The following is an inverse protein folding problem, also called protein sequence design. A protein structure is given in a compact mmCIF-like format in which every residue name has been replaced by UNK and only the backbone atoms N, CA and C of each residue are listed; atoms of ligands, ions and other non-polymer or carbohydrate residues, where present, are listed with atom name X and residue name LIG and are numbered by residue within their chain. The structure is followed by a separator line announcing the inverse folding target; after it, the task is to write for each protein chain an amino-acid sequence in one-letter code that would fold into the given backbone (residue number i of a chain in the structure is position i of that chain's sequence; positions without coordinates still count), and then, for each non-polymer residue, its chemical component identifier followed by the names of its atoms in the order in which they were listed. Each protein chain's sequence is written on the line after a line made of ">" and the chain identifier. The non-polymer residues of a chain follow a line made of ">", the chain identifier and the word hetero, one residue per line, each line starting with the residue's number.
data_IF_942382094545
#
_entry.id   IF_942382094545
#
_cell.length_a   1.000
_cell.length_b   1.000
_cell.length_c   1.000
_cell.angle_alpha   90.00
_cell.angle_beta   90.00
_cell.angle_gamma   90.00
#
_symmetry.space_group_name_H-M   'P 1'
#
loop_
_entity.id
_entity.type
_entity.pdbx_description
1 polymer ?
#
# COMPACT_ATOMS: atom_id res chain seq x y z
N UNK A 1 -32.73 -3.01 58.32
CA UNK A 1 -31.71 -2.92 58.58
C UNK A 1 -30.93 -3.69 57.43
N UNK A 2 -29.93 -2.91 56.24
CA UNK A 2 -29.25 -3.44 54.95
C UNK A 2 -28.01 -4.27 55.74
N UNK A 3 -28.14 -5.17 55.61
CA UNK A 3 -26.80 -5.98 55.46
C UNK A 3 -25.74 -5.55 54.20
N UNK A 4 -24.78 -4.68 53.78
CA UNK A 4 -24.40 -4.48 53.29
C UNK A 4 -22.75 -5.14 53.24
N UNK A 5 -23.29 -6.29 52.67
CA UNK A 5 -21.40 -7.22 52.03
C UNK A 5 -20.83 -6.19 51.72
N UNK A 6 -19.92 -5.78 52.57
CA UNK A 6 -18.62 -5.35 51.62
C UNK A 6 -17.87 -6.16 51.47
N UNK A 7 -17.68 -6.69 50.67
CA UNK A 7 -16.78 -8.23 49.96
C UNK A 7 -15.29 -6.86 49.65
N UNK A 8 -14.63 -7.13 50.74
CA UNK A 8 -13.46 -6.30 50.78
C UNK A 8 -12.66 -7.68 50.07
N UNK A 9 -12.20 -7.26 48.80
CA UNK A 9 -11.04 -7.95 47.80
C UNK A 9 -9.50 -8.69 48.28
N UNK A 10 -10.12 -9.59 49.09
CA UNK A 10 -8.67 -9.94 49.48
C UNK A 10 -7.95 -11.11 48.97
N UNK A 11 -6.96 -10.77 47.90
CA UNK A 11 -6.59 -11.66 47.05
C UNK A 11 -5.33 -12.38 48.11
N UNK A 12 -6.04 -13.86 48.50
CA UNK A 12 -4.89 -14.31 49.52
C UNK A 12 -3.23 -14.71 48.31
N UNK A 13 -2.28 -14.49 48.75
CA UNK A 13 -0.81 -14.90 47.96
C UNK A 13 -0.67 -16.05 48.95
N UNK A 14 -0.37 -17.34 48.25
CA UNK A 14 1.12 -18.31 48.74
C UNK A 14 1.63 -17.74 49.12
N UNK A 15 2.26 -18.02 50.11
CA UNK A 15 3.72 -17.52 51.10
C UNK A 15 4.93 -18.00 50.27
N UNK A 16 4.67 -18.50 48.95
CA UNK A 16 5.45 -18.42 48.03
C UNK A 16 6.18 -18.07 46.81
N UNK A 17 4.11 -17.44 46.79
CA UNK A 17 4.13 -16.62 45.11
C UNK A 17 5.07 -15.22 45.32
N UNK A 18 5.08 -14.57 46.58
CA UNK A 18 6.22 -13.11 46.71
C UNK A 18 7.48 -13.93 46.08
N UNK A 19 8.06 -15.16 46.84
CA UNK A 19 9.39 -15.23 47.04
C UNK A 19 9.51 -15.91 45.36
N UNK A 20 8.66 -16.56 44.42
CA UNK A 20 8.92 -16.58 42.81
C UNK A 20 8.92 -15.99 42.47
N UNK A 21 8.47 -14.71 42.64
CA UNK A 21 8.04 -13.50 41.93
C UNK A 21 9.84 -12.62 41.79
N UNK A 22 10.11 -12.64 43.06
CA UNK A 22 11.55 -12.08 43.57
C UNK A 22 12.87 -12.72 42.53
N UNK A 23 12.36 -14.33 42.58
CA UNK A 23 13.06 -14.80 41.93
C UNK A 23 13.45 -14.49 40.54
N UNK A 24 12.01 -14.74 39.62
CA UNK A 24 11.95 -14.40 38.57
C UNK A 24 12.16 -12.97 38.10
N UNK A 25 12.09 -12.10 38.90
CA UNK A 25 12.87 -10.91 38.64
C UNK A 25 14.40 -10.99 38.31
N UNK A 26 15.27 -11.59 38.72
CA UNK A 26 16.39 -11.76 38.27
C UNK A 26 16.47 -12.76 36.49
N UNK A 27 15.67 -13.71 36.52
CA UNK A 27 15.83 -14.19 35.42
C UNK A 27 15.06 -13.09 33.71
N UNK A 28 13.71 -12.38 34.26
CA UNK A 28 13.15 -11.55 33.71
C UNK A 28 12.62 -10.34 34.09
N UNK A 29 13.59 -9.37 33.91
CA UNK A 29 13.20 -8.12 34.57
C UNK A 29 12.08 -7.44 34.45
N UNK A 30 11.11 -7.67 33.78
CA UNK A 30 10.10 -6.95 33.84
C UNK A 30 8.67 -8.04 34.23
N UNK A 31 9.07 -8.83 34.79
CA UNK A 31 8.32 -10.28 35.56
C UNK A 31 7.48 -9.10 37.02
N UNK A 32 8.05 -8.17 37.58
CA UNK A 32 7.52 -7.36 38.21
C UNK A 32 6.67 -6.83 37.56
N UNK A 33 6.94 -5.94 36.72
CA UNK A 33 6.08 -4.84 36.60
C UNK A 33 4.72 -5.49 35.58
N UNK A 34 5.08 -6.91 35.42
CA UNK A 34 3.76 -7.79 34.54
C UNK A 34 2.48 -8.02 35.61
N UNK A 35 3.55 -8.34 37.00
CA UNK A 35 2.23 -8.68 37.83
C UNK A 35 2.12 -6.97 39.02
N UNK A 36 2.56 -5.96 38.48
CA UNK A 36 1.96 -4.83 39.02
C UNK A 36 1.02 -4.46 38.12
N UNK A 37 1.19 -4.51 36.75
CA UNK A 37 0.16 -4.13 35.62
C UNK A 37 -1.51 -4.71 36.14
N UNK A 38 -1.25 -6.27 36.22
CA UNK A 38 -2.49 -7.21 36.75
C UNK A 38 -3.12 -6.82 37.93
N UNK A 39 -2.65 -5.84 39.23
CA UNK A 39 -3.00 -5.08 40.19
C UNK A 39 -3.48 -3.27 39.65
N UNK A 40 -2.50 -3.14 38.86
CA UNK A 40 -3.50 -1.77 38.70
C UNK A 40 -4.74 -1.95 37.49
N UNK A 41 -4.56 -3.13 37.23
CA UNK A 41 -5.78 -3.27 35.54
C UNK A 41 -5.81 -2.94 34.80
N UNK A 42 -4.60 -2.19 34.38
CA UNK A 42 -3.88 -1.80 33.11
C UNK A 42 -3.88 -2.46 31.57
N UNK A 43 -4.55 -4.08 32.06
CA UNK A 43 -4.67 -4.75 31.03
C UNK A 43 -4.93 -4.40 29.46
N UNK A 44 -6.18 -3.20 29.24
CA UNK A 44 -6.61 -3.33 28.53
C UNK A 44 -5.99 -1.69 27.88
N UNK A 45 -5.55 -1.15 28.41
CA UNK A 45 -4.28 0.18 28.15
C UNK A 45 -3.80 -0.53 27.20
N UNK A 46 -2.74 -1.33 27.84
CA UNK A 46 -1.70 -2.43 27.23
C UNK A 46 -2.23 -3.19 26.22
N UNK A 47 -3.34 -3.86 25.87
CA UNK A 47 -3.92 -4.33 24.60
C UNK A 47 -4.33 -3.25 23.61
N UNK A 48 -4.82 -2.47 23.87
CA UNK A 48 -4.44 -1.38 22.99
C UNK A 48 -3.45 -0.93 22.53
N UNK A 49 -2.58 -0.32 23.45
CA UNK A 49 -0.71 0.02 22.79
C UNK A 49 -0.89 -1.13 21.83
N UNK A 50 -0.03 -2.59 22.14
CA UNK A 50 -0.65 -3.65 21.31
C UNK A 50 -1.00 -3.84 19.93
N UNK A 51 -2.49 -3.67 20.19
CA UNK A 51 -3.14 -3.31 18.59
C UNK A 51 -2.51 -2.61 17.95
N UNK A 52 -2.02 -1.65 18.22
CA UNK A 52 -1.17 0.02 17.44
C UNK A 52 0.34 -0.69 17.11
N UNK A 53 0.34 -1.08 17.81
CA UNK A 53 1.93 -1.72 17.41
C UNK A 53 1.83 -2.89 16.46
N UNK A 54 0.72 -4.22 16.52
CA UNK A 54 0.91 -4.57 15.46
C UNK A 54 0.21 -4.07 13.91
N UNK A 55 -0.77 -3.42 13.99
CA UNK A 55 -0.87 -1.96 13.14
C UNK A 55 0.50 -1.88 11.86
N UNK A 56 1.27 -0.80 13.34
CA UNK A 56 2.67 -0.56 12.71
C UNK A 56 3.85 -1.90 12.13
N UNK A 57 3.78 -3.09 12.85
CA UNK A 57 4.56 -4.19 12.24
C UNK A 57 4.06 -4.20 10.92
N UNK A 58 2.41 -4.10 10.49
CA UNK A 58 1.73 -4.78 9.30
C UNK A 58 1.63 -3.81 8.14
N UNK A 59 2.24 -2.21 8.69
CA UNK A 59 2.42 -1.17 8.15
C UNK A 59 3.75 -1.32 7.07
N UNK A 60 4.86 -1.24 8.00
CA UNK A 60 6.15 -1.25 7.55
C UNK A 60 6.67 -1.82 6.53
N UNK A 61 6.39 -3.03 5.59
CA UNK A 61 6.63 -3.94 4.61
C UNK A 61 6.14 -3.30 3.56
N UNK A 62 4.89 -2.37 4.02
CA UNK A 62 3.56 -1.91 2.57
C UNK A 62 5.03 -0.99 2.31
N UNK A 63 5.29 0.32 3.55
CA UNK A 63 6.15 1.55 3.03
C UNK A 63 7.35 1.14 2.96
N UNK A 64 7.87 0.24 2.53
CA UNK A 64 9.32 -0.41 2.15
C UNK A 64 8.99 -1.07 0.69
N UNK A 65 8.15 -1.34 0.39
CA UNK A 65 7.42 -1.90 -1.55
C UNK A 65 7.05 -0.78 -1.62
N UNK A 66 6.45 0.10 -1.29
CA UNK A 66 6.24 1.41 -2.03
C UNK A 66 7.19 2.40 -1.92
N UNK A 67 8.34 2.61 -1.27
CA UNK A 67 9.73 3.28 -1.13
C UNK A 67 10.20 2.66 -2.15
N UNK A 68 10.98 1.09 -2.33
CA UNK A 68 11.49 0.66 -3.28
C UNK A 68 11.08 0.96 -4.50
N UNK A 69 9.83 0.97 -4.98
CA UNK A 69 8.70 0.95 -6.42
C UNK A 69 9.33 2.76 -6.49
N UNK A 70 8.92 3.57 -5.55
CA UNK A 70 9.32 4.86 -6.24
C UNK A 70 10.93 5.34 -6.23
N UNK A 71 11.65 4.88 -6.04
CA UNK A 71 13.32 4.58 -5.52
C UNK A 71 14.02 4.54 -7.09
N UNK A 72 13.07 3.58 -7.92
CA UNK A 72 13.05 3.03 -9.29
C UNK A 72 12.90 4.13 -10.38
N UNK A 73 12.27 5.04 -10.11
CA UNK A 73 11.65 6.18 -10.90
C UNK A 73 12.44 6.67 -11.96
N UNK A 74 13.40 7.26 -11.10
CA UNK A 74 14.58 7.91 -11.75
C UNK A 74 15.13 6.69 -12.91
N UNK A 75 15.66 6.15 -12.73
CA UNK A 75 16.16 5.08 -13.37
C UNK A 75 15.11 4.59 -14.78
N UNK A 76 14.18 4.11 -14.55
CA UNK A 76 12.97 4.24 -15.46
C UNK A 76 13.09 5.21 -16.40
N UNK A 77 12.75 6.79 -15.85
CA UNK A 77 12.84 8.04 -16.62
C UNK A 77 13.89 8.21 -17.54
N UNK A 78 15.38 7.35 -17.18
CA UNK A 78 16.21 7.59 -17.98
C UNK A 78 15.87 6.76 -19.37
N UNK A 79 15.81 5.66 -18.86
CA UNK A 79 15.19 4.22 -19.93
C UNK A 79 14.12 4.78 -21.33
N UNK A 80 13.14 5.34 -20.64
CA UNK A 80 12.27 5.92 -21.32
C UNK A 80 12.90 7.02 -22.48
N UNK A 81 13.17 7.89 -21.40
CA UNK A 81 14.27 9.25 -22.23
C UNK A 81 14.94 9.27 -23.83
N UNK A 82 15.77 7.86 -23.18
CA UNK A 82 16.57 7.03 -24.19
C UNK A 82 15.88 6.68 -25.21
N UNK A 83 14.31 6.30 -25.34
CA UNK A 83 14.20 5.38 -26.39
C UNK A 83 13.23 6.49 -26.91
N UNK A 84 12.87 7.28 -26.27
CA UNK A 84 12.11 9.01 -26.73
C UNK A 84 13.31 9.60 -27.55
N UNK A 85 14.41 9.39 -26.93
CA UNK A 85 15.24 10.47 -28.23
C UNK A 85 15.83 9.36 -29.44
N UNK A 86 16.03 7.86 -29.25
CA UNK A 86 16.20 7.25 -30.36
C UNK A 86 14.88 7.63 -31.33
N UNK A 87 13.40 7.70 -30.88
CA UNK A 87 12.15 8.05 -31.88
C UNK A 87 12.66 9.24 -32.06
N UNK A 88 12.85 9.73 -31.56
CA UNK A 88 13.33 11.64 -32.62
C UNK A 88 13.98 11.79 -33.42
N UNK A 89 15.26 11.09 -33.03
CA UNK A 89 16.14 11.18 -34.34
C UNK A 89 15.65 10.17 -35.40
N UNK A 90 15.01 9.17 -35.20
CA UNK A 90 14.45 8.40 -36.74
C UNK A 90 12.92 9.44 -37.12
N UNK A 91 12.57 10.27 -36.58
CA UNK A 91 11.41 10.94 -36.73
C UNK A 91 12.28 11.87 -37.92
N UNK A 92 12.86 12.96 -37.64
CA UNK A 92 13.90 14.28 -37.96
C UNK A 92 14.63 13.35 -39.67
N UNK A 93 14.71 12.07 -39.69
CA UNK A 93 15.01 10.57 -40.84
C UNK A 93 13.98 11.18 -41.94
N UNK A 94 12.98 11.64 -41.78
CA UNK A 94 11.74 11.52 -42.54
C UNK A 94 10.82 10.13 -42.80
N UNK A 95 10.97 9.68 -41.42
CA UNK A 95 9.69 8.65 -40.89
C UNK A 95 8.62 8.78 -39.75
N UNK A 96 8.38 10.07 -39.83
CA UNK A 96 7.97 10.71 -38.91
C UNK A 96 6.09 9.82 -38.87
N UNK A 97 5.50 10.28 -39.98
CA UNK A 97 4.39 9.60 -40.27
C UNK A 97 4.20 8.09 -40.22
N UNK A 98 4.69 7.32 -40.51
CA UNK A 98 5.08 5.77 -40.25
C UNK A 98 5.63 5.63 -38.50
N UNK A 99 6.13 6.13 -38.11
CA UNK A 99 6.30 6.77 -36.64
C UNK A 99 5.21 6.85 -35.57
N UNK A 100 4.10 7.54 -36.12
CA UNK A 100 3.02 8.12 -35.27
C UNK A 100 2.17 7.28 -35.56
N UNK A 101 1.82 6.36 -36.99
CA UNK A 101 0.80 5.71 -36.54
C UNK A 101 1.22 4.36 -36.17
N UNK A 102 2.33 3.93 -36.11
CA UNK A 102 2.96 2.93 -34.89
C UNK A 102 2.58 3.20 -33.62
N UNK A 103 2.78 4.07 -33.40
CA UNK A 103 2.95 4.69 -31.72
C UNK A 103 1.39 4.60 -31.40
N UNK A 104 0.50 5.02 -32.23
CA UNK A 104 -0.93 4.93 -31.86
C UNK A 104 -1.24 3.44 -31.65
N UNK A 105 -0.69 2.87 -33.06
CA UNK A 105 -1.08 1.14 -32.66
C UNK A 105 -0.86 0.39 -31.81
N UNK A 106 0.20 0.83 -31.18
CA UNK A 106 0.51 0.47 -29.93
C UNK A 106 -0.05 0.52 -29.27
N UNK A 107 -0.05 2.08 -28.83
CA UNK A 107 -1.30 2.46 -27.70
C UNK A 107 -2.58 1.98 -27.86
N UNK A 108 -2.87 1.54 -28.74
CA UNK A 108 -4.18 1.20 -28.66
C UNK A 108 -4.31 -0.44 -28.16
N UNK A 109 -3.35 -1.09 -28.78
CA UNK A 109 -2.99 -2.58 -28.60
C UNK A 109 -3.48 -2.77 -27.37
N UNK A 110 -2.95 -1.91 -26.52
CA UNK A 110 -1.92 -1.86 -24.86
C UNK A 110 -3.43 -1.39 -23.97
N UNK A 111 -4.21 -0.20 -24.56
CA UNK A 111 -5.40 0.21 -23.79
C UNK A 111 -6.28 -1.40 -23.91
N UNK A 112 -6.40 -1.61 -25.06
CA UNK A 112 -7.53 -3.02 -24.78
C UNK A 112 -7.31 -4.25 -24.10
N UNK A 113 -5.97 -4.64 -23.87
CA UNK A 113 -5.03 -5.46 -23.45
C UNK A 113 -5.47 -5.40 -21.67
N UNK A 114 -5.33 -3.63 -21.28
CA UNK A 114 -5.83 -3.43 -19.83
C UNK A 114 -7.17 -3.73 -19.91
N UNK A 115 -7.96 -3.16 -20.49
CA UNK A 115 -9.43 -3.34 -20.55
C UNK A 115 -9.72 -4.74 -20.46
N UNK A 116 -9.12 -5.78 -21.31
CA UNK A 116 -9.67 -7.00 -21.46
C UNK A 116 -9.16 -7.76 -20.00
N UNK A 117 -7.75 -8.09 -19.66
CA UNK A 117 -7.36 -8.17 -18.20
C UNK A 117 -8.21 -7.57 -16.99
N UNK A 118 -8.82 -6.62 -17.01
CA UNK A 118 -9.82 -5.95 -16.22
C UNK A 118 -11.36 -6.78 -16.09
N UNK A 119 -11.62 -6.77 -17.44
CA UNK A 119 -12.62 -7.64 -17.85
C UNK A 119 -12.78 -9.16 -17.38
N UNK A 120 -11.31 -9.65 -17.57
CA UNK A 120 -11.58 -10.59 -16.77
C UNK A 120 -11.32 -10.65 -15.11
N UNK A 121 -11.03 -10.03 -14.70
CA UNK A 121 -11.11 -9.76 -13.37
C UNK A 121 -12.70 -9.57 -12.52
N UNK A 122 -13.31 -8.68 -13.14
CA UNK A 122 -14.56 -8.52 -13.28
C UNK A 122 -15.49 -9.48 -13.47
N UNK A 123 -15.46 -10.63 -14.02
CA UNK A 123 -16.01 -12.03 -13.54
C UNK A 123 -15.69 -12.55 -12.75
N UNK A 124 -14.91 -12.52 -11.94
CA UNK A 124 -14.89 -13.39 -10.77
C UNK A 124 -14.73 -12.38 -8.96
N UNK A 125 -15.46 -11.01 -9.50
CA UNK A 125 -15.40 -10.40 -8.40
C UNK A 125 -16.97 -10.52 -7.56
N UNK A 126 -17.17 -10.67 -6.43
CA UNK A 126 -18.78 -11.05 -6.26
C UNK A 126 -18.86 -9.68 -4.93
N UNK A 127 -17.96 -8.87 -4.66
CA UNK A 127 -17.99 -8.12 -3.31
C UNK A 127 -18.15 -6.45 -3.94
N UNK A 128 -18.99 -5.85 -3.69
CA UNK A 128 -19.55 -4.12 -3.72
C UNK A 128 -18.10 -3.50 -4.37
N UNK A 129 -16.92 -3.73 -3.15
CA UNK A 129 -15.86 -3.42 -3.43
C UNK A 129 -14.70 -3.66 -3.94
N UNK A 130 -14.70 -4.89 -4.64
CA UNK A 130 -13.54 -5.44 -5.56
C UNK A 130 -14.38 -5.05 -7.11
N UNK A 131 -15.93 -5.24 -7.26
CA UNK A 131 -16.30 -4.52 -8.54
C UNK A 131 -16.24 -2.90 -8.46
N UNK A 132 -16.17 -2.10 -7.35
CA UNK A 132 -15.36 -0.35 -7.83
C UNK A 132 -14.24 -0.10 -8.09
N UNK A 133 -13.28 -1.22 -7.34
CA UNK A 133 -11.76 -1.18 -7.82
C UNK A 133 -11.67 -1.41 -9.17
N UNK A 134 -12.01 -2.50 -9.93
CA UNK A 134 -12.41 -2.73 -11.28
C UNK A 134 -12.23 -1.82 -11.96
N UNK A 135 -13.45 -1.16 -11.88
CA UNK A 135 -14.12 -0.45 -12.51
C UNK A 135 -13.90 1.15 -12.90
N UNK A 136 -12.79 1.50 -11.94
CA UNK A 136 -12.06 2.35 -11.43
C UNK A 136 -10.70 1.96 -12.17
N UNK A 137 -10.38 0.81 -12.25
CA UNK A 137 -8.72 0.22 -13.02
C UNK A 137 -9.38 0.29 -15.09
N UNK A 138 -10.87 -0.09 -15.55
CA UNK A 138 -10.94 0.09 -16.70
C UNK A 138 -11.11 1.74 -17.07
N UNK A 139 -11.88 2.16 -16.12
CA UNK A 139 -11.66 3.91 -16.60
C UNK A 139 -10.30 4.62 -16.66
N UNK A 140 -9.38 4.23 -16.04
CA UNK A 140 -7.80 4.32 -15.65
C UNK A 140 -7.24 4.01 -17.26
N UNK A 141 -7.48 2.89 -17.40
CA UNK A 141 -6.95 1.86 -18.83
C UNK A 141 -7.83 2.65 -20.10
N UNK A 142 -8.73 3.59 -19.83
CA UNK A 142 -9.18 4.41 -21.27
C UNK A 142 -8.60 5.45 -21.03
N UNK A 143 -8.62 6.20 -19.85
CA UNK A 143 -7.77 8.03 -19.82
C UNK A 143 -6.39 7.89 -19.92
N UNK A 144 -5.85 6.77 -19.86
CA UNK A 144 -4.21 6.98 -19.55
C UNK A 144 -3.67 6.61 -20.70
N UNK A 145 -4.04 6.72 -22.04
CA UNK A 145 -3.70 6.30 -23.36
C UNK A 145 -4.47 7.50 -24.44
N UNK A 146 -3.80 8.37 -25.31
CA UNK A 146 -4.44 8.61 -26.53
C UNK A 146 -4.66 7.59 -27.18
N UNK A 147 -6.34 7.79 -27.05
CA UNK A 147 -7.00 6.92 -28.33
C UNK A 147 -7.47 7.86 -29.14
N UNK A 148 -7.48 7.62 -30.56
CA UNK A 148 -8.14 8.15 -31.81
C UNK A 148 -8.73 7.45 -32.41
N UNK A 149 -8.15 6.27 -33.04
CA UNK A 149 -9.09 5.10 -34.03
C UNK A 149 -10.14 5.10 -33.38
N UNK A 150 -10.07 4.42 -31.90
CA UNK A 150 -10.79 3.64 -31.31
C UNK A 150 -12.18 4.51 -30.22
N UNK A 151 -11.70 5.94 -30.31
CA UNK A 151 -12.30 7.26 -29.96
C UNK A 151 -13.87 6.90 -29.10
N UNK A 152 -14.87 6.17 -30.18
CA UNK A 152 -16.41 6.50 -29.42
C UNK A 152 -16.43 4.95 -28.96
N UNK A 153 -15.53 3.87 -29.42
CA UNK A 153 -15.59 2.88 -28.88
C UNK A 153 -15.13 3.15 -27.14
N UNK A 154 -13.88 3.86 -27.32
CA UNK A 154 -13.88 3.64 -25.79
C UNK A 154 -14.61 4.99 -25.00
N UNK A 155 -15.73 5.83 -25.67
CA UNK A 155 -16.18 6.89 -24.85
C UNK A 155 -17.46 6.17 -24.37
N UNK A 156 -17.88 4.74 -25.67
CA UNK A 156 -18.79 4.02 -24.78
C UNK A 156 -18.80 2.90 -23.77
N UNK A 157 -17.37 2.42 -23.50
CA UNK A 157 -16.99 1.74 -22.75
C UNK A 157 -16.76 2.57 -21.19
N UNK A 158 -16.64 3.87 -21.58
CA UNK A 158 -16.67 4.47 -20.10
C UNK A 158 -17.79 4.68 -19.37
N UNK A 159 -18.89 5.22 -20.42
CA UNK A 159 -20.09 5.20 -20.22
C UNK A 159 -20.81 4.38 -19.83
N UNK A 160 -20.65 3.01 -20.44
CA UNK A 160 -21.19 1.65 -19.87
C UNK A 160 -20.81 1.51 -18.47
N UNK A 161 -19.50 1.63 -18.81
CA UNK A 161 -19.02 1.50 -16.92
C UNK A 161 -19.88 2.49 -15.99
N UNK A 162 -20.05 3.50 -16.40
CA UNK A 162 -20.66 4.63 -15.29
C UNK A 162 -22.33 4.17 -15.08
N UNK A 163 -22.58 3.28 -15.75
CA UNK A 163 -24.15 2.87 -16.02
C UNK A 163 -24.28 1.42 -15.11
N UNK A 164 -23.13 0.82 -15.54
CA UNK A 164 -22.85 -0.79 -14.28
C UNK A 164 -22.93 -0.72 -12.75
N UNK A 165 -21.57 0.73 -12.63
CA UNK A 165 -21.70 1.69 -11.21
C UNK A 165 -22.84 1.63 -9.93
N UNK A 166 -23.56 2.14 -10.82
CA UNK A 166 -24.94 2.82 -10.87
C UNK A 166 -26.23 1.23 -10.53
N UNK A 167 -26.17 0.52 -11.34
CA UNK A 167 -27.17 -0.68 -11.10
C UNK A 167 -26.88 -1.46 -10.00
N UNK A 168 -25.05 -1.48 -9.53
CA UNK A 168 -24.67 -2.36 -8.80
C UNK A 168 -25.43 -1.92 -7.60
N UNK A 169 -25.86 -0.94 -7.32
CA UNK A 169 -25.93 -0.71 -5.89
C UNK A 169 -27.22 -1.00 -5.28
N UNK A 170 -28.29 -1.92 -5.96
CA UNK A 170 -29.36 -2.44 -6.04
C UNK A 170 -29.47 -3.86 -5.80
N UNK A 171 -29.02 -5.03 -6.16
CA UNK A 171 -29.42 -6.02 -5.54
C UNK A 171 -27.89 -6.96 -5.91
N UNK A 172 -27.99 -8.63 -4.88
CA UNK A 172 -27.38 -9.32 -5.59
C UNK A 172 -27.57 -10.37 -6.41
N UNK A 173 -28.57 -10.71 -6.83
CA UNK A 173 -29.23 -11.57 -7.99
C UNK A 173 -29.12 -10.86 -9.31
N UNK A 174 -29.68 -9.37 -9.31
CA UNK A 174 -29.55 -8.79 -10.45
C UNK A 174 -27.97 -8.67 -11.26
N UNK A 175 -27.32 -8.35 -10.05
CA UNK A 175 -25.59 -8.22 -10.30
C UNK A 175 -25.03 -9.48 -11.48
N UNK A 176 -25.38 -10.54 -11.01
CA UNK A 176 -24.91 -11.54 -11.71
C UNK A 176 -24.87 -11.27 -13.40
N UNK A 177 -26.52 -11.29 -13.51
CA UNK A 177 -26.72 -10.73 -15.14
C UNK A 177 -26.52 -9.33 -15.56
N UNK A 178 -26.60 -8.33 -14.89
CA UNK A 178 -25.80 -7.01 -15.36
C UNK A 178 -24.40 -6.94 -15.33
N UNK A 179 -23.74 -8.12 -14.40
CA UNK A 179 -22.30 -8.21 -15.20
C UNK A 179 -21.76 -8.39 -16.27
N UNK A 180 -22.69 -9.66 -16.64
CA UNK A 180 -22.82 -10.35 -17.99
C UNK A 180 -22.85 -9.69 -19.17
N UNK A 181 -24.20 -8.83 -18.83
CA UNK A 181 -24.04 -8.03 -20.20
C UNK A 181 -23.31 -7.04 -20.50
N UNK A 182 -22.74 -6.53 -19.36
CA UNK A 182 -21.39 -5.34 -19.29
C UNK A 182 -20.33 -6.21 -20.18
N UNK A 183 -20.05 -6.90 -19.73
CA UNK A 183 -19.04 -7.46 -20.12
C UNK A 183 -19.15 -8.31 -21.68
N UNK A 184 -20.16 -8.67 -22.03
CA UNK A 184 -20.42 -9.08 -23.43
C UNK A 184 -20.50 -7.51 -24.45
N UNK A 185 -21.11 -6.82 -23.60
CA UNK A 185 -21.49 -5.11 -24.36
C UNK A 185 -19.75 -4.73 -24.55
N UNK A 186 -19.01 -4.37 -23.39
CA UNK A 186 -17.54 -4.46 -23.17
C UNK A 186 -16.57 -5.02 -24.42
N UNK A 187 -16.55 -6.22 -24.64
CA UNK A 187 -16.49 -7.15 -25.81
C UNK A 187 -16.68 -6.95 -26.79
N UNK A 188 -17.90 -6.86 -27.55
CA UNK A 188 -18.54 -6.41 -28.51
C UNK A 188 -17.63 -4.97 -29.05
N UNK A 189 -17.42 -4.01 -28.31
CA UNK A 189 -16.88 -2.29 -29.07
C UNK A 189 -15.07 -2.67 -28.94
N UNK A 190 -15.13 -3.82 -28.11
CA UNK A 190 -13.29 -4.31 -28.56
C UNK A 190 -12.92 -4.64 -29.64
N UNK A 191 -14.60 -5.71 -30.16
CA UNK A 191 -13.96 -6.26 -31.64
C UNK A 191 -14.23 -5.32 -32.69
N UNK A 192 -15.21 -4.68 -32.70
CA UNK A 192 -15.38 -3.15 -32.91
C UNK A 192 -14.05 -2.27 -33.43
N UNK A 193 -13.49 -1.85 -32.21
CA UNK A 193 -12.18 -1.40 -31.95
C UNK A 193 -10.96 -2.00 -32.73
N UNK A 194 -10.88 -3.49 -33.00
CA UNK A 194 -9.78 -4.29 -33.70
C UNK A 194 -10.39 -4.38 -35.02
N UNK A 195 -11.59 -3.72 -35.47
CA UNK A 195 -11.50 -3.65 -37.10
C UNK A 195 -11.13 -2.60 -37.42
N UNK A 196 -10.81 -1.98 -36.98
CA UNK A 196 -10.05 -0.30 -36.93
C UNK A 196 -8.34 -0.57 -37.43
N UNK A 197 -7.99 -1.42 -36.46
CA UNK A 197 -6.29 -1.56 -36.22
C UNK A 197 -6.28 -1.99 -38.23
N UNK A 198 -7.06 -2.69 -39.27
CA UNK A 198 -6.45 -3.13 -40.09
C UNK A 198 -6.77 -2.32 -41.09
N UNK A 199 -7.11 -1.03 -41.10
CA UNK A 199 -7.19 0.08 -41.82
C UNK A 199 -5.60 0.87 -41.25
N UNK A 200 -5.71 0.84 -40.46
CA UNK A 200 -3.92 1.28 -39.82
C UNK A 200 -2.82 0.62 -40.42
N UNK A 201 -3.35 -0.24 -39.94
CA UNK A 201 -1.50 -1.17 -40.87
C UNK A 201 -1.68 -1.19 -42.30
N UNK A 202 -2.54 -1.17 -43.09
CA UNK A 202 -2.54 -0.42 -44.44
C UNK A 202 -2.41 0.62 -44.84
N UNK A 203 -2.13 1.86 -43.97
CA UNK A 203 -2.28 2.79 -43.84
C UNK A 203 -0.37 3.23 -43.56
N UNK A 204 -0.06 2.27 -42.59
CA UNK A 204 1.27 2.32 -42.92
C UNK A 204 2.37 1.87 -43.57
N UNK A 205 1.27 0.55 -44.51
CA UNK A 205 2.34 -0.41 -45.19
C UNK A 205 2.37 0.81 -46.79
N UNK A 206 0.91 1.37 -47.23
CA UNK A 206 1.13 2.26 -47.92
C UNK A 206 2.15 3.34 -47.77
N UNK A 207 2.46 4.25 -46.55
CA UNK A 207 3.28 5.29 -46.35
C UNK A 207 5.11 4.81 -46.60
N UNK A 208 4.98 3.18 -45.96
CA UNK A 208 6.33 2.75 -46.31
C UNK A 208 6.37 2.33 -47.67
N UNK A 209 5.77 2.29 -48.53
CA UNK A 209 5.88 2.11 -49.95
C UNK A 209 5.95 3.41 -50.64
N UNK A 210 5.86 4.81 -50.68
CA UNK A 210 5.53 5.65 -50.25
C UNK A 210 7.17 5.71 -50.43
N UNK A 211 8.02 5.70 -49.10
CA UNK A 211 8.82 6.07 -48.85
C UNK A 211 10.07 5.77 -49.58
N UNK A 212 9.82 4.20 -49.84
CA UNK A 212 10.70 3.32 -51.00
C UNK A 212 10.84 4.13 -51.71
N UNK A 213 9.96 4.00 -52.77
CA UNK A 213 9.43 4.90 -53.96
C UNK A 213 10.52 6.05 -54.25
N UNK A 214 10.92 7.12 -52.99
CA UNK A 214 11.53 8.29 -52.96
C UNK A 214 12.92 7.88 -52.27
N UNK A 215 13.92 6.13 -52.84
CA UNK A 215 14.75 6.01 -52.13
C UNK A 215 15.26 5.37 -50.62
N UNK A 216 13.95 5.81 -49.41
CA UNK A 216 13.86 5.87 -47.91
C UNK A 216 13.54 4.40 -47.50
N UNK A 217 14.43 3.38 -47.01
CA UNK A 217 14.56 2.31 -46.48
C UNK A 217 14.24 2.25 -45.23
N UNK A 218 12.82 2.24 -44.52
CA UNK A 218 12.55 1.69 -43.04
C UNK A 218 13.09 0.20 -42.47
N UNK A 219 13.93 0.69 -41.42
CA UNK A 219 13.77 -0.73 -40.86
C UNK A 219 12.81 -1.16 -39.47
N UNK A 220 11.56 -1.51 -40.51
CA UNK A 220 10.11 -1.89 -39.77
C UNK A 220 10.21 -2.69 -38.63
N UNK A 221 10.48 -3.52 -38.54
CA UNK A 221 10.92 -4.37 -37.66
C UNK A 221 11.59 -3.42 -36.05
N UNK A 222 12.73 -2.68 -36.53
CA UNK A 222 13.64 -2.42 -35.79
C UNK A 222 12.32 -1.03 -35.41
N UNK A 223 11.89 -0.21 -35.81
CA UNK A 223 11.03 0.52 -35.60
C UNK A 223 9.71 0.29 -34.78
N UNK A 224 8.92 -0.79 -35.18
CA UNK A 224 7.96 -1.56 -34.59
C UNK A 224 8.67 -1.58 -32.96
N UNK A 225 9.68 -2.82 -32.38
CA UNK A 225 10.38 -2.80 -31.38
C UNK A 225 10.65 -1.82 -30.61
N UNK A 226 11.39 -0.33 -31.03
CA UNK A 226 11.06 0.34 -30.37
C UNK A 226 10.32 1.44 -29.82
N UNK A 227 8.92 1.73 -31.04
CA UNK A 227 7.92 2.17 -30.24
C UNK A 227 7.25 1.52 -29.22
N UNK A 228 7.10 -0.11 -29.76
CA UNK A 228 6.80 -1.12 -28.26
C UNK A 228 7.42 -0.89 -26.57
N UNK A 229 9.48 -0.57 -27.03
CA UNK A 229 9.77 -0.86 -26.17
C UNK A 229 9.90 0.66 -25.63
N UNK A 230 9.39 1.87 -25.87
CA UNK A 230 9.34 3.44 -25.49
C UNK A 230 8.03 3.11 -24.64
N UNK A 231 7.29 2.89 -25.37
CA UNK A 231 5.62 2.71 -24.76
C UNK A 231 5.21 1.77 -23.68
N UNK A 232 6.37 0.57 -23.64
CA UNK A 232 6.21 -0.26 -22.46
C UNK A 232 7.45 0.47 -20.93
N UNK A 233 8.38 1.13 -21.70
CA UNK A 233 9.09 2.01 -20.28
C UNK A 233 7.90 3.22 -19.98
N UNK A 234 7.29 4.17 -21.19
CA UNK A 234 6.10 5.02 -20.20
C UNK A 234 5.25 4.31 -19.46
N UNK A 235 4.88 2.95 -19.77
CA UNK A 235 3.60 2.54 -19.04
C UNK A 235 4.13 2.31 -17.77
N UNK A 236 5.68 1.46 -17.58
CA UNK A 236 6.05 1.35 -16.29
C UNK A 236 6.54 2.62 -15.31
N UNK A 237 7.08 4.07 -16.22
CA UNK A 237 7.06 5.06 -15.13
C UNK A 237 5.86 5.32 -15.23
N UNK A 238 4.47 5.38 -15.52
CA UNK A 238 3.12 5.62 -14.92
C UNK A 238 2.93 4.60 -14.25
N UNK A 239 2.51 3.77 -13.95
CA UNK A 239 2.74 2.44 -12.84
C UNK A 239 3.66 2.81 -11.64
N UNK A 240 4.94 3.08 -11.57
CA UNK A 240 5.90 3.07 -10.68
C UNK A 240 5.42 4.52 -9.98
N UNK A 241 4.73 5.95 -10.96
CA UNK A 241 4.54 7.03 -10.42
C UNK A 241 3.06 6.96 -9.58
N UNK A 242 2.32 5.93 -9.76
CA UNK A 242 1.33 5.77 -9.04
C UNK A 242 1.73 5.67 -7.55
N UNK A 243 2.77 5.31 -6.87
CA UNK A 243 3.58 4.80 -5.78
C UNK A 243 4.11 5.81 -4.91
N UNK A 244 3.77 7.05 -5.80
CA UNK A 244 3.95 8.75 -5.17
C UNK A 244 3.40 9.08 -4.00
N UNK A 245 1.95 9.19 -4.51
CA UNK A 245 0.83 9.82 -3.38
C UNK A 245 0.79 8.51 -2.67
N UNK A 246 1.00 7.38 -2.68
CA UNK A 246 0.49 6.07 -1.91
C UNK A 246 1.76 6.34 -0.47
N UNK A 247 2.87 6.14 -0.62
CA UNK A 247 4.11 6.31 -0.05
C UNK A 247 3.72 7.42 0.73
N UNK A 248 3.19 8.68 0.41
CA UNK A 248 2.92 9.96 1.44
C UNK A 248 1.72 9.49 2.15
N UNK A 249 0.61 8.92 1.58
CA UNK A 249 -0.63 8.36 2.63
C UNK A 249 0.21 7.41 3.41
N UNK A 250 0.69 6.58 3.41
CA UNK A 250 1.64 5.35 4.15
C UNK A 250 2.62 6.21 5.09
N UNK A 251 3.15 6.77 4.65
CA UNK A 251 4.02 8.06 5.91
C UNK A 251 2.99 8.80 7.06
N UNK A 252 2.30 8.98 6.38
CA UNK A 252 0.93 10.04 7.25
C UNK A 252 0.66 8.78 8.08
N UNK A 253 0.07 7.98 7.67
CA UNK A 253 -0.70 6.75 8.17
C UNK A 253 0.43 5.76 9.34
N UNK A 254 1.56 6.04 9.28
CA UNK A 254 2.44 5.71 10.38
C UNK A 254 3.18 6.60 11.46
N UNK A 255 3.15 8.03 10.89
CA UNK A 255 2.99 9.19 11.50
C UNK A 255 1.91 9.13 12.84
N UNK A 256 0.79 8.92 12.53
CA UNK A 256 -0.74 9.16 13.20
C UNK A 256 -0.55 7.84 13.94
N UNK A 257 0.09 6.70 13.55
CA UNK A 257 0.04 5.64 14.32
C UNK A 257 0.88 5.58 15.36
N UNK A 258 2.00 6.12 15.13
CA UNK A 258 3.16 6.76 16.33
C UNK A 258 2.52 7.12 17.38
N UNK A 259 2.20 8.59 17.08
CA UNK A 259 1.15 9.58 17.85
C UNK A 259 0.38 8.44 18.84
N UNK A 260 -0.81 8.03 18.42
CA UNK A 260 -1.37 7.19 18.59
C UNK A 260 -0.39 6.14 19.85
N UNK A 261 0.17 5.55 19.77
CA UNK A 261 1.23 4.08 20.37
C UNK A 261 1.46 5.30 21.40
N UNK A 262 2.33 6.45 21.13
CA UNK A 262 2.91 7.34 22.31
C UNK A 262 1.73 8.10 23.10
N UNK A 263 0.18 8.09 22.75
CA UNK A 263 -0.50 8.57 23.74
C UNK A 263 -0.99 7.16 24.61
N UNK A 264 -1.25 6.21 23.90
CA UNK A 264 -1.23 5.23 25.11
C UNK A 264 -0.57 4.81 26.06
N UNK A 265 0.52 4.47 25.35
CA UNK A 265 1.77 4.45 26.61
C UNK A 265 1.69 5.65 27.90
N UNK A 266 1.47 6.91 27.55
CA UNK A 266 1.40 8.05 28.11
C UNK A 266 0.07 7.59 29.63
N UNK A 267 -0.38 6.75 28.37
CA UNK A 267 -2.28 6.54 29.66
C UNK A 267 -1.48 5.63 30.72
N UNK A 268 -1.10 4.72 30.31
CA UNK A 268 -0.33 3.43 30.55
C UNK A 268 1.25 4.03 32.04
N UNK A 269 1.57 5.03 31.21
CA UNK A 269 2.61 5.42 32.07
C UNK A 269 1.93 5.96 33.37
N UNK A 270 1.25 6.56 33.40
CA UNK A 270 0.15 7.62 34.23
C UNK A 270 -0.56 6.74 35.77
N UNK A 271 -0.69 5.41 34.78
CA UNK A 271 -1.69 4.58 36.03
C UNK A 271 -0.19 3.93 36.67
N UNK A 272 0.48 3.68 35.96
CA UNK A 272 1.73 3.20 36.65
C UNK A 272 2.08 4.05 37.73
N UNK A 273 2.59 5.22 37.67
CA UNK A 273 3.41 6.37 38.30
C UNK A 273 2.43 6.89 39.38
N UNK A 274 0.63 6.88 39.32
CA UNK A 274 -0.17 6.73 40.03
C UNK A 274 -0.32 5.75 41.27
N UNK A 275 -0.02 4.85 40.75
CA UNK A 275 0.06 3.47 41.44
C UNK A 275 1.45 3.56 42.47
N UNK A 276 2.48 3.81 41.84
CA UNK A 276 3.71 3.97 42.29
C UNK A 276 3.84 5.06 44.14
N UNK A 277 3.01 5.81 43.67
CA UNK A 277 2.76 7.19 44.44
C UNK A 277 2.00 6.81 45.54
N UNK A 278 0.90 6.35 45.02
CA UNK A 278 0.00 5.73 46.64
C UNK A 278 0.53 4.63 47.58
N UNK A 279 1.35 3.77 46.32
CA UNK A 279 2.18 2.29 47.26
C UNK A 279 3.44 3.17 47.97
N UNK A 280 3.68 4.05 47.84
CA UNK A 280 4.68 4.52 48.45
C UNK A 280 4.36 5.31 49.33
N UNK A 281 2.97 5.78 49.45
CA UNK A 281 2.80 6.77 50.75
C UNK A 281 2.69 5.71 52.13
N UNK A 282 1.57 4.59 51.28
CA UNK A 282 1.05 3.53 52.22
C UNK A 282 2.25 2.47 52.99
N UNK A 283 3.40 2.77 52.26
CA UNK A 283 4.28 1.44 52.61
C UNK A 283 5.31 2.69 53.53
N UNK A 284 5.17 4.04 53.44
CA UNK A 284 6.00 5.32 54.59
C UNK A 284 5.00 5.35 55.73
N UNK A 285 3.22 5.08 55.52
CA UNK A 285 2.59 5.46 56.80
C UNK A 285 2.53 3.71 57.49
N UNK A 286 3.08 2.30 57.53
CA UNK A 286 2.94 1.33 57.85
C UNK A 286 4.53 1.08 58.46
N UNK A 287 5.16 1.46 57.81
CA UNK A 287 6.96 0.99 57.91
C UNK A 287 7.68 2.24 58.13
N UNK A 288 7.45 2.84 59.66
CA UNK A 288 8.05 3.98 60.16
C UNK A 288 9.00 3.80 60.16
N UNK A 289 10.19 3.38 60.25
CA UNK A 289 11.67 2.47 60.23
C UNK A 289 12.52 2.14 59.36
N UNK A 290 11.33 2.13 57.93
CA UNK A 290 12.12 1.89 56.68
C UNK A 290 11.58 2.76 55.49
N UNK A 291 12.24 3.88 55.06
CA UNK A 291 12.33 4.03 53.76
C UNK A 291 11.98 3.60 51.82
N UNK A 292 10.97 2.89 52.21
CA UNK A 292 10.66 2.44 50.96
C UNK A 292 9.80 3.00 49.83
N UNK A 293 10.88 3.69 48.63
CA UNK A 293 10.04 4.36 47.93
C UNK A 293 9.75 3.53 46.54
N UNK A 294 8.86 3.20 45.77
CA UNK A 294 8.32 2.92 44.76
C UNK A 294 8.10 3.76 43.99
N UNK A 295 8.84 3.69 42.54
CA UNK A 295 9.30 4.80 41.36
C UNK A 295 8.96 4.13 40.12
N UNK A 296 8.82 4.80 38.83
CA UNK A 296 8.41 3.79 37.96
C UNK A 296 8.97 5.39 37.27
N UNK A 297 9.78 4.46 36.14
CA UNK A 297 10.43 5.25 35.31
C UNK A 297 10.25 5.21 34.17
N UNK A 298 9.65 5.74 33.33
CA UNK A 298 9.23 5.37 31.83
C UNK A 298 10.52 5.51 30.84
N UNK A 299 11.62 6.51 31.13
CA UNK A 299 12.32 6.29 30.20
C UNK A 299 13.53 4.94 30.32
N UNK A 300 13.33 4.27 31.47
CA UNK A 300 14.48 3.16 31.35
C UNK A 300 14.32 2.25 30.30
N UNK A 301 15.25 2.08 29.37
CA UNK A 301 15.91 1.54 28.30
C UNK A 301 15.38 0.31 28.35
N UNK A 302 14.59 -0.43 27.32
CA UNK A 302 15.20 -2.42 27.84
C UNK A 302 16.14 -2.47 27.90
N UNK A 303 16.92 -3.49 28.51
CA UNK A 303 18.50 -3.67 28.46
C UNK A 303 19.01 -4.27 26.98
N UNK A 304 18.64 -4.65 26.17
CA UNK A 304 19.12 -4.95 24.87
C UNK A 304 18.40 -4.10 24.06
N UNK A 305 17.98 -3.07 24.28
CA UNK A 305 17.48 -1.38 23.48
C UNK A 305 19.01 -1.17 22.67
N UNK A 306 20.17 -0.85 23.10
CA UNK A 306 21.40 -0.81 22.62
C UNK A 306 21.50 -1.91 21.39
N UNK A 307 21.90 -3.20 21.70
CA UNK A 307 21.76 -4.36 20.60
C UNK A 307 21.25 -3.97 19.69
N UNK A 308 19.59 -4.00 19.93
CA UNK A 308 18.64 -4.08 18.90
C UNK A 308 18.86 -2.77 17.96
N UNK A 309 19.45 -1.90 18.34
CA UNK A 309 19.88 -0.42 17.32
C UNK A 309 21.01 -0.28 16.50
N UNK A 310 22.09 -1.58 16.96
CA UNK A 310 23.39 -1.97 16.55
C UNK A 310 23.25 -2.85 15.25
N UNK A 311 22.07 -3.88 15.35
CA UNK A 311 21.19 -4.73 14.75
C UNK A 311 20.72 -4.21 13.59
N UNK A 312 19.77 -3.28 14.12
CA UNK A 312 18.93 -2.86 12.69
C UNK A 312 19.78 -1.73 12.64
N UNK A 313 20.55 -1.06 12.80
CA UNK A 313 21.90 -0.16 11.71
C UNK A 313 23.03 -0.82 10.97
N UNK A 314 22.91 -1.85 11.46
CA UNK A 314 24.14 -3.14 10.66
C UNK A 314 25.07 -2.40 11.27
N UNK A 315 25.35 -1.90 12.83
CA UNK A 315 26.77 -1.31 13.31
C UNK A 315 27.76 -2.21 13.80
N UNK A 316 28.81 -2.30 13.75
CA UNK A 316 29.71 -3.40 14.35
C UNK A 316 30.35 -3.30 15.77
N UNK A 317 29.75 -2.02 16.47
CA UNK A 317 30.20 -1.56 17.79
C UNK A 317 28.86 -0.77 18.11
N UNK A 318 29.24 -0.17 19.49
CA UNK A 318 28.49 0.03 20.48
C UNK A 318 28.97 1.58 19.90
N UNK A 319 30.01 2.31 19.92
CA UNK A 319 31.06 3.18 19.67
C UNK A 319 30.21 4.34 18.75
N UNK A 320 29.12 4.70 18.06
CA UNK A 320 28.65 4.69 17.58
C UNK A 320 26.96 5.43 18.64
N UNK A 321 26.76 5.03 19.21
CA UNK A 321 25.67 5.29 20.20
C UNK A 321 26.12 6.27 21.07
#
# INVERSE_FOLDING_TARGET
>A
PASGSTAFPIESYRQGATNEISKRVQDDPLALLTFLDKLIQVEKEIDAEDAIREDLVELAPQITKAAGNVARIPEREKELKLKTDQLQRLREGKGEDVIKLQQQLVGEKRARAEIEASLAKLGGAVTSEAITTITAEIRASVSGHEIELGAPEATKITTDTGAYETAVTGSTDALRKVTADYVATVKAQIIAWRTKESATTAQIEQKKQELLKHGIRLDMPFIQKLVSDEATARENVRKLKTWVPEIERLKKLHADLLKRRWAARQVVAKHRVAFAARASAALKGTLSDLFVTLKFDESALAPDAERLIVEAMGWRTLQHL
#
